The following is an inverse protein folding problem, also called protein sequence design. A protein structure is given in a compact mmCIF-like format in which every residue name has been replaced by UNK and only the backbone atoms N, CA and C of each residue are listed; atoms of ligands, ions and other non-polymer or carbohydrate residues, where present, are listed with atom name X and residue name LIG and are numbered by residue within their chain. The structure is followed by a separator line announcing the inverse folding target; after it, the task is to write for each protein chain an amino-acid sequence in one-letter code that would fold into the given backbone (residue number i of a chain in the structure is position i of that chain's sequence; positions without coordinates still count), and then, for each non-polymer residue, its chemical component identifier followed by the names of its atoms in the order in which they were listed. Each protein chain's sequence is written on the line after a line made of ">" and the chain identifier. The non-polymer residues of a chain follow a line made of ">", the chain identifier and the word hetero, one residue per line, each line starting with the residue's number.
data_IF_074510521278
#
_entry.id   IF_074510521278
#
_cell.length_a   1.000
_cell.length_b   1.000
_cell.length_c   1.000
_cell.angle_alpha   90.00
_cell.angle_beta   90.00
_cell.angle_gamma   90.00
#
_symmetry.space_group_name_H-M   'P 1'
#
loop_
_entity.id
_entity.type
_entity.pdbx_description
1 polymer ?
#
# COMPACT_ATOMS: atom_id res chain seq x y z
N UNK A 1 39.99 -17.85 2.67
CA UNK A 1 39.08 -17.70 1.65
C UNK A 1 37.77 -17.43 1.66
N UNK A 2 37.44 -17.82 3.11
CA UNK A 2 35.93 -17.46 3.44
C UNK A 2 35.83 -16.12 3.49
N UNK A 3 36.78 -15.27 3.98
CA UNK A 3 36.20 -13.70 4.52
C UNK A 3 36.39 -13.20 3.07
N UNK A 4 36.76 -13.51 1.43
CA UNK A 4 36.66 -12.77 0.53
C UNK A 4 35.17 -12.85 0.17
N UNK A 5 35.07 -14.75 0.50
CA UNK A 5 33.36 -14.82 -0.08
C UNK A 5 32.38 -14.35 1.10
N UNK A 6 32.21 -14.28 1.92
CA UNK A 6 31.59 -13.23 2.96
C UNK A 6 30.75 -11.86 2.29
N UNK A 7 32.72 -11.16 2.41
CA UNK A 7 32.79 -9.46 1.60
C UNK A 7 31.79 -9.58 0.42
N UNK A 8 31.92 -10.19 -0.66
CA UNK A 8 31.36 -10.31 -1.86
C UNK A 8 29.82 -10.31 -1.33
N UNK A 9 29.57 -11.31 -0.63
CA UNK A 9 28.13 -11.89 -0.24
C UNK A 9 27.36 -10.11 0.49
N UNK A 10 28.30 -9.98 1.26
CA UNK A 10 27.70 -8.60 1.74
C UNK A 10 27.33 -7.38 0.55
N UNK A 11 28.29 -7.10 -0.21
CA UNK A 11 28.44 -6.09 -0.86
C UNK A 11 27.35 -6.45 -2.12
N UNK A 12 27.13 -7.46 -2.23
CA UNK A 12 25.98 -8.01 -3.36
C UNK A 12 24.37 -7.83 -2.68
N UNK A 13 24.03 -7.98 -1.16
CA UNK A 13 22.90 -7.84 -0.23
C UNK A 13 22.79 -6.18 -0.09
N UNK A 14 24.20 -5.16 0.16
CA UNK A 14 23.79 -4.04 -0.13
C UNK A 14 23.56 -3.14 -1.12
N UNK A 15 24.19 -3.99 -2.58
CA UNK A 15 23.99 -3.30 -3.72
C UNK A 15 22.59 -3.09 -4.53
N UNK A 16 21.68 -4.76 -3.70
CA UNK A 16 20.92 -5.07 -4.15
C UNK A 16 19.82 -4.07 -3.27
N UNK A 17 19.91 -3.70 -1.99
CA UNK A 17 18.70 -3.05 -1.26
C UNK A 17 18.84 -1.65 -1.55
N UNK A 18 20.18 -1.09 -2.17
CA UNK A 18 20.53 0.51 -3.04
C UNK A 18 19.64 1.00 -3.88
N UNK A 19 19.73 -0.05 -4.78
CA UNK A 19 19.27 -0.54 -6.10
C UNK A 19 17.96 -0.44 -5.97
N UNK A 20 16.76 -1.33 -4.54
CA UNK A 20 15.67 -1.79 -4.67
C UNK A 20 14.91 0.28 -4.11
N UNK A 21 16.22 0.28 -3.27
CA UNK A 21 15.69 1.61 -2.72
C UNK A 21 15.97 2.84 -3.75
N UNK A 22 16.59 2.99 -4.88
CA UNK A 22 16.52 4.01 -5.26
C UNK A 22 15.90 3.83 -6.40
N UNK A 23 15.23 2.74 -6.54
CA UNK A 23 13.89 2.09 -8.08
C UNK A 23 12.88 2.85 -7.75
N UNK A 24 12.62 2.68 -5.79
CA UNK A 24 11.31 2.62 -5.30
C UNK A 24 11.60 4.58 -4.84
N UNK A 25 12.46 5.18 -4.85
CA UNK A 25 12.52 6.52 -4.41
C UNK A 25 12.20 7.19 -5.72
N UNK A 26 12.83 6.77 -6.81
CA UNK A 26 12.48 7.55 -8.56
C UNK A 26 11.02 7.30 -8.93
N UNK A 27 10.24 6.06 -8.53
CA UNK A 27 9.11 5.68 -9.25
C UNK A 27 7.51 6.43 -7.92
N UNK A 28 7.58 6.48 -6.71
CA UNK A 28 6.86 7.01 -5.39
C UNK A 28 7.34 8.36 -5.56
N UNK A 29 5.79 8.60 -5.56
CA UNK A 29 5.26 9.96 -5.13
C UNK A 29 4.39 9.66 -3.99
N UNK A 30 4.67 10.30 -2.83
CA UNK A 30 3.75 10.43 -1.96
C UNK A 30 2.35 11.00 -2.25
N UNK A 31 1.79 10.40 -1.72
CA UNK A 31 0.30 11.00 -1.99
C UNK A 31 -0.02 11.98 -1.26
N UNK A 32 -0.66 12.88 -1.28
CA UNK A 32 -0.98 14.17 -0.34
C UNK A 32 -2.58 13.87 -0.10
N UNK A 33 -3.31 12.84 1.45
CA UNK A 33 -4.24 12.58 2.04
C UNK A 33 -3.88 13.34 2.92
N UNK A 34 -5.47 14.10 3.10
CA UNK A 34 -5.95 14.57 4.87
C UNK A 34 -6.83 14.05 5.34
N UNK A 35 -7.00 13.99 6.53
CA UNK A 35 -7.79 13.68 7.19
C UNK A 35 -9.16 14.26 7.62
N UNK A 36 -9.83 13.52 6.96
CA UNK A 36 -11.24 13.68 6.34
C UNK A 36 -11.60 13.52 4.77
N UNK A 37 -10.54 13.07 3.96
CA UNK A 37 -10.19 13.08 2.97
C UNK A 37 -11.72 11.53 2.38
N UNK A 38 -12.02 11.31 1.53
CA UNK A 38 -12.74 10.20 0.87
C UNK A 38 -12.05 9.70 -0.31
N UNK A 39 -11.62 8.44 0.31
CA UNK A 39 -10.81 7.39 -0.53
C UNK A 39 -11.29 6.05 -0.96
N UNK A 40 -10.69 5.66 -1.79
CA UNK A 40 -11.17 4.32 -2.34
C UNK A 40 -10.20 3.66 -2.32
N UNK A 41 -10.31 2.14 -1.98
CA UNK A 41 -9.81 1.50 -1.82
C UNK A 41 -9.39 -0.23 -2.70
N UNK A 42 -8.03 -0.01 -2.92
CA UNK A 42 -7.98 -1.02 -4.41
C UNK A 42 -8.27 -2.81 -3.64
N UNK A 43 -9.34 -2.87 -4.22
CA UNK A 43 -10.10 -4.57 -4.52
C UNK A 43 -8.64 -5.77 -4.58
N UNK A 44 -8.20 -5.68 -5.41
CA UNK A 44 -7.37 -6.38 -6.21
C UNK A 44 -6.72 -8.00 -5.37
N UNK A 45 -6.38 -6.81 -3.85
CA UNK A 45 -5.00 -7.69 -3.07
C UNK A 45 -6.07 -8.60 -1.72
N UNK A 46 -7.46 -8.27 -2.18
CA UNK A 46 -8.35 -9.11 -1.51
C UNK A 46 -8.65 -10.25 -1.37
N UNK A 47 -7.76 -11.33 -0.74
CA UNK A 47 -7.60 -12.38 -1.08
C UNK A 47 -9.11 -13.18 -0.69
N UNK A 48 -9.27 -12.90 0.51
CA UNK A 48 -10.31 -13.28 1.88
C UNK A 48 -11.69 -12.84 1.55
N UNK A 49 -12.33 -12.16 0.55
CA UNK A 49 -13.68 -11.78 0.36
C UNK A 49 -14.13 -13.40 -0.13
N UNK A 50 -14.84 -14.04 0.95
CA UNK A 50 -15.50 -15.41 0.24
C UNK A 50 -16.25 -14.95 -1.14
N UNK A 51 -16.30 -15.13 -2.10
CA UNK A 51 -16.85 -15.61 -3.43
C UNK A 51 -16.30 -15.10 -4.73
N UNK A 52 -15.92 -16.51 -5.55
CA UNK A 52 -15.61 -15.91 -6.81
C UNK A 52 -16.54 -15.81 -8.08
N UNK A 53 -17.59 -14.29 -8.02
CA UNK A 53 -18.58 -14.49 -8.62
C UNK A 53 -18.21 -12.97 -9.15
N UNK A 54 -17.63 -13.14 -10.31
CA UNK A 54 -17.59 -12.30 -12.05
C UNK A 54 -17.93 -10.37 -11.29
N UNK A 55 -16.58 -9.76 -12.28
CA UNK A 55 -16.63 -8.34 -11.90
C UNK A 55 -16.66 -7.55 -10.33
N UNK A 56 -15.74 -7.94 -9.55
CA UNK A 56 -15.51 -7.34 -8.32
C UNK A 56 -15.12 -5.97 -8.84
N UNK A 57 -15.07 -4.69 -8.89
CA UNK A 57 -15.23 -3.15 -9.03
C UNK A 57 -13.65 -3.29 -8.55
N UNK A 58 -13.02 -2.71 -9.26
CA UNK A 58 -11.23 -3.16 -8.85
C UNK A 58 -10.82 -1.76 -7.63
N UNK A 59 -12.05 -1.01 -7.16
CA UNK A 59 -11.71 -0.33 -6.30
C UNK A 59 -13.06 -0.56 -5.34
N UNK A 60 -13.19 -0.16 -3.78
CA UNK A 60 -14.04 -0.59 -2.78
C UNK A 60 -14.00 1.28 -1.87
N UNK A 61 -15.42 1.44 -1.82
CA UNK A 61 -15.52 2.80 -1.26
C UNK A 61 -16.36 3.58 -1.73
N UNK A 62 -16.83 4.84 -1.40
CA UNK A 62 -15.37 5.61 -0.79
C UNK A 62 -15.44 5.46 0.87
N UNK A 63 -14.24 5.61 1.68
CA UNK A 63 -14.40 5.74 2.75
C UNK A 63 -13.60 6.51 3.46
N UNK A 64 -13.83 7.38 4.50
CA UNK A 64 -13.10 8.41 5.10
C UNK A 64 -12.00 7.92 6.17
N UNK A 65 -10.71 9.10 5.61
CA UNK A 65 -9.02 8.82 6.25
C UNK A 65 -9.70 9.43 7.94
N UNK A 66 -9.51 8.06 8.62
CA UNK A 66 -9.59 8.27 10.28
C UNK A 66 -8.29 9.27 10.94
N UNK A 67 -7.00 8.81 10.47
CA UNK A 67 -5.78 9.22 10.73
C UNK A 67 -4.60 8.79 10.34
N UNK A 68 -3.61 9.49 9.83
CA UNK A 68 -2.34 9.04 8.67
C UNK A 68 -1.20 8.21 9.81
N UNK A 69 -0.61 7.13 9.22
CA UNK A 69 0.42 6.93 9.78
C UNK A 69 1.38 7.20 8.95
N UNK A 70 2.14 8.09 9.33
CA UNK A 70 3.45 8.88 8.37
C UNK A 70 2.80 9.30 6.98
N UNK A 71 3.84 9.19 5.74
CA UNK A 71 3.44 9.67 4.48
C UNK A 71 2.97 8.45 3.46
N UNK A 72 3.22 6.61 4.14
CA UNK A 72 3.02 5.72 3.44
C UNK A 72 1.99 5.17 3.90
N UNK A 73 1.11 5.65 5.38
CA UNK A 73 0.09 4.09 5.40
C UNK A 73 -1.38 5.21 5.90
N UNK A 74 -2.32 4.69 5.78
CA UNK A 74 -3.67 5.81 6.05
C UNK A 74 -4.26 4.42 6.97
N UNK A 75 -5.45 5.06 8.02
CA UNK A 75 -6.11 4.36 8.61
C UNK A 75 -7.74 4.61 8.33
N UNK A 76 -8.03 4.02 7.83
CA UNK A 76 -9.76 3.99 7.23
C UNK A 76 -10.69 3.49 7.93
N UNK A 77 -12.15 4.25 8.09
CA UNK A 77 -13.13 3.74 8.64
C UNK A 77 -13.48 2.71 7.86
N UNK A 78 -13.38 1.77 7.69
CA UNK A 78 -14.04 0.50 6.98
C UNK A 78 -15.66 0.39 7.08
N UNK A 79 -16.21 0.32 6.65
CA UNK A 79 -17.75 -0.33 6.75
C UNK A 79 -18.30 -1.56 6.04
N UNK A 80 -19.20 -2.06 6.27
CA UNK A 80 -19.84 -3.30 5.92
C UNK A 80 -19.37 -4.86 6.08
N UNK A 81 -19.22 -5.44 5.26
CA UNK A 81 -18.23 -6.73 4.90
C UNK A 81 -16.74 -6.31 5.52
N UNK A 82 -16.17 -5.53 4.98
CA UNK A 82 -14.83 -5.14 5.26
C UNK A 82 -14.34 -4.85 6.48
N UNK A 83 -15.21 -4.71 7.65
CA UNK A 83 -14.95 -4.10 8.76
C UNK A 83 -14.01 -5.80 9.36
N UNK A 84 -14.15 -6.40 9.08
CA UNK A 84 -13.47 -7.43 9.68
C UNK A 84 -11.43 -7.53 8.99
N UNK A 85 -11.84 -6.65 8.32
CA UNK A 85 -10.17 -6.36 7.98
C UNK A 85 -9.07 -5.47 8.62
N UNK A 86 -7.93 -5.59 9.07
CA UNK A 86 -7.21 -4.25 9.24
C UNK A 86 -8.02 -3.04 8.37
N UNK A 87 -7.86 -2.25 9.27
CA UNK A 87 -8.43 -0.78 8.92
C UNK A 87 -6.76 0.29 8.31
N UNK A 88 -5.78 -0.26 8.91
CA UNK A 88 -4.64 0.20 8.34
C UNK A 88 -4.26 -0.40 6.75
N UNK A 89 -4.22 0.88 5.68
CA UNK A 89 -4.21 0.54 4.40
C UNK A 89 -2.75 1.26 3.87
N UNK A 90 -1.78 0.67 3.01
CA UNK A 90 -0.77 1.49 2.61
C UNK A 90 -1.29 2.42 1.30
N UNK A 91 -0.76 4.01 1.39
CA UNK A 91 -1.12 4.87 0.53
C UNK A 91 -0.91 4.41 -1.04
N UNK A 92 -0.30 3.30 -1.59
CA UNK A 92 -0.67 2.32 -3.41
C UNK A 92 -1.47 1.77 -3.15
N UNK A 93 -2.97 1.19 -2.61
CA UNK A 93 -3.56 0.35 -2.90
C UNK A 93 -4.50 1.68 -2.56
N UNK A 94 -4.51 2.77 -2.40
CA UNK A 94 -5.74 3.80 -2.05
C UNK A 94 -5.64 4.83 -3.45
N UNK A 95 -6.67 5.14 -3.63
CA UNK A 95 -6.93 6.04 -4.58
C UNK A 95 -8.05 6.95 -4.08
N UNK A 96 -7.50 8.33 -4.33
CA UNK A 96 -8.52 9.47 -3.56
C UNK A 96 -9.16 9.60 -4.78
N UNK A 97 -10.28 10.15 -3.97
CA UNK A 97 -11.82 10.41 -5.00
C UNK A 97 -11.73 11.47 -5.36
N UNK A 98 -11.58 11.91 -6.90
CA UNK A 98 -11.22 13.50 -7.10
C UNK A 98 -12.50 14.07 -7.30
N UNK A 99 -13.37 15.02 -6.70
CA UNK A 99 -14.79 15.57 -7.08
C UNK A 99 -14.66 15.79 -8.44
N UNK A 100 -15.58 14.99 -9.75
CA UNK A 100 -16.11 15.91 -10.60
C UNK A 100 -16.79 16.95 -11.07
#
# INVERSE_FOLDING_TARGET
>A
MLDKARHHANRFIQDSFKYAKERWDKSHKPPEFKIGDLVLVSTLNFNHIKDPKTLKYSFAGAFMIKALHGPNAVQIELTGELMKKKSNFPCKSDKALQPK
#
